data_IF_446039151831
#
_entry.id   IF_446039151831
#
_cell.length_a   1.000
_cell.length_b   1.000
_cell.length_c   1.000
_cell.angle_alpha   90.00
_cell.angle_beta   90.00
_cell.angle_gamma   90.00
#
_symmetry.space_group_name_H-M   'P 1'
#
loop_
_entity.id
_entity.type
_entity.pdbx_description
1 polymer ?
#
# COMPACT_ATOMS: atom_id res chain seq x y z
N UNK A 1 -5.24 30.74 -90.02
CA UNK A 1 -5.57 31.36 -88.99
C UNK A 1 -5.64 30.27 -87.84
N UNK A 2 -5.01 31.24 -86.79
CA UNK A 2 -4.29 31.43 -85.49
C UNK A 2 -4.52 29.91 -84.73
N UNK A 3 -3.67 29.70 -84.08
CA UNK A 3 -1.93 29.82 -83.86
C UNK A 3 -1.80 28.70 -82.72
N UNK A 4 -0.13 29.23 -82.63
CA UNK A 4 0.56 28.76 -81.68
C UNK A 4 0.68 27.14 -80.90
N UNK A 5 1.88 26.60 -80.92
CA UNK A 5 2.87 25.54 -80.31
C UNK A 5 2.76 25.76 -78.78
N UNK A 6 2.72 24.68 -77.96
CA UNK A 6 3.30 24.78 -76.11
C UNK A 6 3.72 23.09 -75.93
N UNK A 7 4.52 22.92 -75.71
CA UNK A 7 5.22 21.76 -74.76
C UNK A 7 5.06 21.42 -73.53
N UNK A 8 4.81 20.11 -72.91
CA UNK A 8 5.26 20.17 -71.53
C UNK A 8 5.16 18.49 -71.36
N UNK A 9 5.76 17.87 -70.90
CA UNK A 9 6.02 16.32 -70.79
C UNK A 9 5.24 16.65 -69.12
N UNK A 10 4.55 15.61 -68.50
CA UNK A 10 4.17 15.31 -66.73
C UNK A 10 4.26 13.81 -66.76
N UNK A 11 4.96 13.07 -66.66
CA UNK A 11 5.07 12.54 -65.22
C UNK A 11 3.99 11.73 -64.78
N UNK A 12 4.50 10.70 -64.26
CA UNK A 12 3.24 10.11 -63.43
C UNK A 12 3.85 10.35 -61.93
N UNK A 13 2.70 10.63 -61.29
CA UNK A 13 2.88 10.82 -59.92
C UNK A 13 1.95 9.68 -59.02
N UNK A 14 3.10 8.65 -58.63
CA UNK A 14 2.37 7.93 -57.87
C UNK A 14 2.34 8.20 -56.23
N UNK A 15 0.63 8.19 -56.01
CA UNK A 15 0.36 8.42 -54.54
C UNK A 15 0.68 7.90 -53.79
N UNK A 16 1.77 8.41 -53.29
CA UNK A 16 2.66 7.52 -52.16
C UNK A 16 1.12 7.70 -50.68
N UNK A 17 1.15 6.47 -49.85
CA UNK A 17 0.22 6.54 -48.78
C UNK A 17 1.06 7.13 -47.91
N UNK A 18 0.95 8.38 -46.79
CA UNK A 18 1.78 8.23 -46.23
C UNK A 18 1.38 7.84 -44.58
N UNK A 19 2.25 7.11 -43.92
CA UNK A 19 1.81 6.02 -42.66
C UNK A 19 0.89 6.68 -41.65
N UNK A 20 -0.01 6.81 -41.63
CA UNK A 20 -0.93 7.79 -40.29
C UNK A 20 0.06 7.89 -39.22
N UNK A 21 0.41 8.57 -38.75
CA UNK A 21 1.00 9.04 -37.38
C UNK A 21 0.13 8.36 -35.84
N UNK A 22 0.82 7.17 -35.62
CA UNK A 22 0.25 6.49 -34.51
C UNK A 22 -0.12 7.65 -33.52
N UNK A 23 -0.58 8.34 -33.17
CA UNK A 23 -1.01 9.26 -31.91
C UNK A 23 -0.46 8.54 -30.62
N UNK A 24 0.33 8.84 -30.04
CA UNK A 24 0.58 7.34 -28.69
C UNK A 24 -0.55 8.07 -27.44
N UNK A 25 -1.37 7.12 -27.40
CA UNK A 25 -2.67 7.84 -26.71
C UNK A 25 -2.16 7.66 -25.09
N UNK A 26 -2.53 9.07 -24.50
CA UNK A 26 -1.78 9.33 -23.30
C UNK A 26 -2.92 8.81 -22.32
N UNK A 27 -1.90 7.58 -22.07
CA UNK A 27 -3.07 6.96 -20.78
C UNK A 27 -3.05 7.70 -19.27
N UNK A 28 -4.28 8.57 -19.23
CA UNK A 28 -4.47 9.36 -18.17
C UNK A 28 -4.76 8.64 -16.92
N UNK A 29 -4.18 9.15 -15.73
CA UNK A 29 -4.61 8.00 -14.15
C UNK A 29 -5.78 9.09 -14.11
N UNK A 30 -7.11 7.64 -13.44
CA UNK A 30 -8.14 8.32 -13.23
C UNK A 30 -8.10 8.69 -11.95
N UNK A 31 -8.99 9.27 -11.12
CA UNK A 31 -9.25 10.00 -10.19
C UNK A 31 -10.03 9.18 -9.10
N UNK A 32 -10.10 8.07 -8.02
CA UNK A 32 -10.75 7.14 -7.21
C UNK A 32 -11.53 8.40 -6.23
N UNK A 33 -10.85 9.45 -5.68
CA UNK A 33 -11.60 9.88 -4.80
C UNK A 33 -10.75 11.12 -4.52
N UNK A 34 -11.52 12.11 -4.05
CA UNK A 34 -10.90 13.52 -3.38
C UNK A 34 -11.13 13.57 -2.07
N UNK A 35 -9.90 14.28 -1.41
CA UNK A 35 -9.58 14.18 0.47
C UNK A 35 -9.37 15.51 0.52
N UNK A 36 -10.10 16.47 1.17
CA UNK A 36 -9.91 17.75 1.21
C UNK A 36 -9.60 18.63 -0.10
N UNK A 37 -8.16 18.59 -0.09
CA UNK A 37 -7.22 19.10 -1.17
C UNK A 37 -6.51 18.46 -2.32
N UNK A 38 -6.58 17.13 -1.69
CA UNK A 38 -5.94 15.88 -2.43
C UNK A 38 -6.52 15.27 -3.11
N UNK A 39 -6.01 14.27 -4.00
CA UNK A 39 -6.76 13.30 -4.44
C UNK A 39 -5.65 12.07 -4.62
N UNK A 40 -6.54 10.71 -4.25
CA UNK A 40 -6.47 9.13 -4.20
C UNK A 40 -6.50 9.04 -6.17
N UNK A 41 -5.64 8.29 -6.35
CA UNK A 41 -5.63 7.25 -7.92
C UNK A 41 -6.20 6.36 -7.85
N UNK A 42 -6.84 6.11 -9.24
CA UNK A 42 -7.35 4.55 -9.59
C UNK A 42 -5.67 3.48 -9.68
N UNK A 43 -4.53 4.37 -9.92
CA UNK A 43 -3.68 3.59 -9.75
C UNK A 43 -3.25 2.89 -8.81
N UNK A 44 -3.34 3.90 -7.06
CA UNK A 44 -3.33 3.85 -5.88
C UNK A 44 -3.86 2.56 -5.39
N UNK A 45 -4.97 2.08 -5.76
CA UNK A 45 -5.93 0.91 -5.72
C UNK A 45 -5.43 0.13 -6.38
N UNK A 46 -4.76 0.14 -7.38
CA UNK A 46 -4.41 -1.36 -8.12
C UNK A 46 -3.38 -1.21 -7.65
N UNK A 47 -2.40 -0.72 -7.14
CA UNK A 47 -0.82 -1.31 -6.83
C UNK A 47 -1.11 -1.36 -5.26
N UNK A 48 -2.15 -1.07 -4.34
CA UNK A 48 -2.47 -1.70 -3.33
C UNK A 48 -3.14 -3.26 -3.36
N UNK A 49 -4.45 -3.18 -4.18
CA UNK A 49 -4.57 -4.39 -3.94
C UNK A 49 -3.71 -5.40 -5.17
N UNK A 50 -2.75 -5.29 -5.77
CA UNK A 50 -1.79 -6.30 -5.99
C UNK A 50 -0.89 -6.75 -5.08
N UNK A 51 -0.17 -5.48 -4.09
CA UNK A 51 0.27 -6.03 -3.18
C UNK A 51 -0.25 -6.40 -1.73
N UNK A 52 -1.66 -6.90 -2.13
CA UNK A 52 -2.14 -7.50 -0.89
C UNK A 52 -2.37 -9.16 -1.84
N UNK A 53 -2.57 -9.42 -2.70
CA UNK A 53 -2.63 -10.66 -3.03
C UNK A 53 -1.50 -10.73 -3.53
N UNK A 54 -0.24 -10.23 -3.54
CA UNK A 54 1.05 -10.37 -3.45
C UNK A 54 1.69 -11.20 -2.26
N UNK A 55 0.84 -10.80 -1.04
CA UNK A 55 1.25 -11.20 0.40
C UNK A 55 0.59 -12.57 0.68
N UNK A 56 -1.00 -12.40 0.76
CA UNK A 56 -1.76 -12.90 1.22
C UNK A 56 -2.72 -14.11 0.36
N UNK A 57 -2.57 -13.73 -1.54
CA UNK A 57 -3.16 -14.18 -2.17
C UNK A 57 -4.95 -13.71 -2.19
N UNK A 58 -5.23 -12.85 -1.21
CA UNK A 58 -6.46 -12.37 -1.24
C UNK A 58 -7.05 -10.95 -2.12
N UNK A 59 -7.84 -11.01 -2.30
CA UNK A 59 -8.31 -9.83 -3.17
C UNK A 59 -9.32 -9.18 -2.63
N UNK A 60 -9.46 -7.97 -2.16
CA UNK A 60 -10.57 -6.87 -2.16
C UNK A 60 -11.52 -6.21 -2.88
N UNK A 61 -12.88 -5.49 -2.30
CA UNK A 61 -13.39 -5.02 -3.51
C UNK A 61 -12.49 -3.49 -3.37
N UNK A 62 -12.25 -2.47 -4.44
CA UNK A 62 -11.77 -1.31 -4.19
C UNK A 62 -12.31 -0.27 -3.15
N UNK A 63 -13.53 -0.56 -3.21
CA UNK A 63 -13.87 0.72 -1.98
C UNK A 63 -13.04 -0.08 -0.91
N UNK A 64 -12.75 -1.20 -0.09
CA UNK A 64 -12.23 -1.42 0.93
C UNK A 64 -10.90 -1.10 0.82
N UNK A 65 -10.40 -1.13 -0.73
CA UNK A 65 -8.52 -0.57 -0.67
C UNK A 65 -9.06 0.84 -0.51
N UNK A 66 -10.20 1.54 -1.36
CA UNK A 66 -9.66 3.17 -1.37
C UNK A 66 -9.83 3.33 0.51
N UNK A 67 -10.93 2.50 1.44
CA UNK A 67 -11.09 2.66 2.57
C UNK A 67 -9.53 2.80 3.39
N UNK A 68 -8.59 1.96 2.55
CA UNK A 68 -7.20 1.31 3.38
C UNK A 68 -6.31 3.49 3.21
N UNK A 69 -6.48 3.21 1.78
CA UNK A 69 -5.88 4.73 1.33
C UNK A 69 -6.20 6.18 1.52
N UNK A 70 -7.73 6.07 2.41
CA UNK A 70 -7.85 7.31 2.89
C UNK A 70 -7.51 7.00 4.18
N UNK A 71 -7.13 6.24 4.88
CA UNK A 71 -6.64 5.63 6.66
C UNK A 71 -4.86 6.04 5.92
N UNK A 72 -4.25 5.55 5.39
CA UNK A 72 -2.93 6.10 5.32
C UNK A 72 -2.92 7.48 4.65
N UNK A 73 -4.03 7.95 3.99
CA UNK A 73 -3.26 9.73 3.75
C UNK A 73 -3.84 10.13 4.86
N UNK A 74 -4.88 9.62 6.02
CA UNK A 74 -4.57 10.46 7.22
C UNK A 74 -3.88 10.76 8.31
N UNK A 75 -2.92 9.16 7.99
CA UNK A 75 -1.79 8.94 9.05
C UNK A 75 -0.89 9.59 8.11
N UNK A 76 -0.71 9.57 6.80
CA UNK A 76 0.69 11.06 6.30
C UNK A 76 0.44 12.18 6.18
N UNK A 77 -0.83 12.74 6.20
CA UNK A 77 -0.94 14.26 6.53
C UNK A 77 -0.34 14.07 8.14
N UNK A 78 -0.64 13.21 9.18
CA UNK A 78 -0.67 13.91 10.27
C UNK A 78 0.69 13.55 10.98
N UNK A 79 1.18 13.02 9.95
CA UNK A 79 2.91 12.59 10.19
C UNK A 79 3.84 13.77 9.23
N UNK A 80 3.32 14.64 8.32
CA UNK A 80 4.13 15.57 7.37
C UNK A 80 3.70 16.60 7.98
N UNK A 81 2.11 16.79 9.11
CA UNK A 81 2.20 17.94 9.61
C UNK A 81 3.16 18.19 11.15
N UNK A 82 3.55 17.36 11.69
CA UNK A 82 4.46 16.64 12.85
C UNK A 82 5.91 16.90 12.38
N UNK A 83 6.34 16.54 10.79
CA UNK A 83 7.48 16.49 10.58
C UNK A 83 8.22 15.21 11.14
N UNK A 84 7.57 13.92 10.87
CA UNK A 84 8.08 13.19 11.58
C UNK A 84 9.08 12.87 10.44
N UNK A 85 10.21 12.02 10.72
CA UNK A 85 11.31 11.61 10.61
C UNK A 85 11.08 10.72 8.84
N UNK A 86 11.44 10.89 7.76
CA UNK A 86 11.46 9.67 7.05
C UNK A 86 11.74 8.83 7.37
N UNK A 87 11.72 6.94 6.82
CA UNK A 87 12.57 5.79 7.08
C UNK A 87 14.20 5.88 6.38
N UNK A 88 14.94 5.87 6.83
CA UNK A 88 16.09 5.69 6.14
C UNK A 88 16.20 4.54 4.94
N UNK A 89 16.96 4.52 3.91
CA UNK A 89 17.28 3.55 3.07
C UNK A 89 17.90 2.16 3.51
N UNK A 90 18.63 2.07 4.50
CA UNK A 90 18.60 0.78 4.96
C UNK A 90 17.50 0.09 6.38
N UNK A 91 16.79 0.97 6.80
CA UNK A 91 16.23 0.80 7.27
C UNK A 91 14.60 -0.25 6.81
N UNK A 92 14.16 0.57 5.43
CA UNK A 92 13.15 0.22 3.99
C UNK A 92 14.18 -1.25 3.73
N UNK A 93 15.16 -1.48 3.61
CA UNK A 93 16.28 -2.48 2.73
C UNK A 93 15.67 -3.80 3.72
N UNK A 94 16.16 -3.29 5.46
CA UNK A 94 16.07 -4.51 6.31
C UNK A 94 14.61 -5.32 6.27
N UNK A 95 13.34 -4.03 6.06
CA UNK A 95 12.10 -4.63 5.92
C UNK A 95 11.71 -5.38 4.95
N UNK A 96 12.36 -4.73 3.83
CA UNK A 96 12.02 -5.74 2.07
C UNK A 96 13.05 -6.78 2.55
N UNK A 97 13.78 -7.18 3.16
CA UNK A 97 14.48 -8.25 3.42
C UNK A 97 13.88 -9.65 4.27
N UNK A 98 13.45 -8.70 5.56
CA UNK A 98 12.14 -9.33 5.93
C UNK A 98 11.10 -10.08 5.64
N UNK A 99 10.46 -9.13 4.43
CA UNK A 99 9.33 -9.67 3.39
C UNK A 99 9.85 -10.57 2.62
N UNK A 100 10.94 -10.56 1.93
CA UNK A 100 11.45 -11.72 0.80
C UNK A 100 11.51 -13.12 2.17
N UNK A 101 12.30 -12.76 3.15
CA UNK A 101 12.05 -14.27 4.25
C UNK A 101 11.07 -14.88 4.60
N UNK A 102 9.80 -13.98 4.42
CA UNK A 102 8.28 -14.62 4.69
C UNK A 102 7.88 -14.97 3.71
N UNK A 103 8.33 -15.42 2.81
CA UNK A 103 7.92 -16.50 1.45
C UNK A 103 8.71 -17.58 2.06
N UNK A 104 8.37 -18.60 1.29
CA UNK A 104 8.81 -20.01 1.70
C UNK A 104 9.86 -20.38 0.94
N UNK A 105 9.98 -19.55 -0.31
CA UNK A 105 11.73 -19.72 -0.76
C UNK A 105 11.68 -18.23 -1.86
N UNK A 106 13.14 -17.37 -2.36
CA UNK A 106 13.12 -16.49 -3.23
C UNK A 106 12.53 -16.37 -4.56
N UNK A 107 12.18 -17.89 -4.83
CA UNK A 107 11.40 -18.04 -5.93
C UNK A 107 10.01 -18.21 -5.89
N UNK A 108 9.84 -18.69 -4.99
CA UNK A 108 7.97 -18.01 -4.60
C UNK A 108 7.88 -16.76 -4.60
N UNK A 109 8.67 -15.78 -4.17
CA UNK A 109 8.50 -14.52 -4.35
C UNK A 109 8.40 -13.56 -5.40
N UNK A 110 9.38 -14.21 -6.32
CA UNK A 110 9.39 -13.35 -7.35
C UNK A 110 8.34 -13.92 -8.31
N UNK A 111 7.95 -15.21 -8.18
CA UNK A 111 6.72 -16.04 -8.84
C UNK A 111 5.37 -15.31 -8.44
N UNK A 112 5.34 -14.90 -7.07
CA UNK A 112 3.94 -13.92 -6.40
C UNK A 112 3.93 -12.79 -7.34
N UNK A 113 5.21 -12.07 -7.26
CA UNK A 113 5.56 -10.41 -7.40
C UNK A 113 5.06 -10.95 -8.95
N UNK A 114 5.45 -11.28 -9.66
CA UNK A 114 5.33 -11.24 -11.48
C UNK A 114 4.36 -11.95 -11.28
N UNK A 115 3.00 -12.49 -10.62
CA UNK A 115 1.72 -13.17 -11.12
C UNK A 115 0.81 -11.65 -10.33
N UNK A 116 1.01 -11.06 -9.07
CA UNK A 116 0.82 -9.95 -8.98
C UNK A 116 0.92 -8.97 -10.03
N UNK A 117 1.58 -8.90 -10.98
CA UNK A 117 2.12 -7.73 -11.79
C UNK A 117 2.65 -6.52 -11.16
N UNK A 118 3.39 -6.87 -9.66
CA UNK A 118 4.29 -5.51 -9.32
C UNK A 118 5.78 -5.29 -9.59
N UNK A 119 6.10 -4.23 -9.97
CA UNK A 119 7.59 -3.83 -10.13
C UNK A 119 8.33 -3.68 -9.00
N UNK A 120 9.73 -4.21 -8.59
CA UNK A 120 10.09 -4.26 -7.27
C UNK A 120 10.23 -3.12 -6.74
N UNK A 121 10.25 -1.97 -7.64
CA UNK A 121 10.09 -0.26 -6.81
C UNK A 121 8.50 -0.10 -6.21
N UNK A 122 7.83 -0.74 -6.66
CA UNK A 122 6.19 -0.51 -6.43
C UNK A 122 6.15 -1.47 -4.89
N UNK A 123 6.78 -2.74 -4.64
CA UNK A 123 7.25 -2.84 -3.37
C UNK A 123 7.26 -2.59 -2.46
N UNK A 124 8.76 -1.71 -2.96
CA UNK A 124 9.60 -0.92 -2.12
C UNK A 124 9.11 0.22 -1.09
N UNK A 125 8.27 1.01 -2.13
CA UNK A 125 7.34 2.14 -2.67
C UNK A 125 6.33 1.82 -1.34
N UNK A 126 5.62 0.80 -1.18
CA UNK A 126 5.01 -0.09 -0.32
C UNK A 126 5.49 0.00 0.82
N UNK A 127 6.48 -0.71 0.80
CA UNK A 127 6.54 -1.29 2.09
C UNK A 127 7.60 -0.24 2.90
N UNK A 128 8.24 1.11 2.35
CA UNK A 128 8.26 2.12 2.64
C UNK A 128 7.29 3.09 3.40
N UNK A 129 6.13 3.55 3.17
CA UNK A 129 5.04 4.14 3.51
C UNK A 129 4.84 3.27 4.60
N UNK A 130 4.61 1.65 4.75
CA UNK A 130 4.31 0.64 5.90
C UNK A 130 5.18 1.06 7.08
N UNK A 131 6.56 1.40 6.73
CA UNK A 131 7.30 1.33 7.58
C UNK A 131 7.33 2.82 8.41
N UNK A 132 7.09 3.61 7.38
CA UNK A 132 6.88 5.32 7.97
C UNK A 132 5.70 5.51 8.65
N UNK A 133 4.66 4.76 8.08
CA UNK A 133 3.14 4.96 9.35
C UNK A 133 2.94 4.13 10.26
N UNK A 134 4.10 2.92 10.29
CA UNK A 134 4.15 2.00 11.41
C UNK A 134 4.97 2.65 12.75
N UNK A 135 5.96 3.32 12.19
CA UNK A 135 6.82 4.48 12.89
C UNK A 135 6.25 5.39 13.80
N UNK A 136 5.55 5.95 12.74
CA UNK A 136 4.80 7.52 13.38
C UNK A 136 3.36 6.91 14.23
N UNK A 137 2.78 6.19 14.38
CA UNK A 137 1.62 5.37 14.74
C UNK A 137 2.21 4.81 16.04
N UNK A 138 3.19 3.94 16.08
CA UNK A 138 4.43 3.98 17.53
C UNK A 138 4.81 4.73 18.16
N UNK A 139 5.02 5.94 17.67
CA UNK A 139 5.54 7.32 18.21
C UNK A 139 4.76 7.79 18.92
N UNK A 140 3.54 7.89 18.10
CA UNK A 140 2.33 8.46 18.60
C UNK A 140 1.80 8.15 19.85
N UNK A 141 1.30 6.78 19.91
CA UNK A 141 0.83 6.04 20.63
C UNK A 141 1.09 5.34 21.65
N UNK A 142 2.45 5.31 21.42
CA UNK A 142 3.48 4.00 22.77
C UNK A 142 3.04 4.56 24.08
N UNK A 143 3.24 6.09 24.20
CA UNK A 143 3.47 6.56 25.53
C UNK A 143 2.42 6.84 26.06
N UNK A 144 1.09 6.75 26.10
CA UNK A 144 -0.34 6.34 26.63
C UNK A 144 -0.62 5.00 26.68
N UNK A 145 0.40 4.13 26.35
CA UNK A 145 -0.18 2.53 26.52
C UNK A 145 0.32 2.32 27.85
N UNK A 146 -0.39 2.27 28.96
CA UNK A 146 -0.27 1.29 29.84
C UNK A 146 -0.41 0.01 30.18
N UNK A 147 0.72 -0.97 30.29
CA UNK A 147 0.55 -2.06 30.95
C UNK A 147 1.02 -2.31 32.04
N UNK A 148 -0.17 -3.23 32.69
CA UNK A 148 -0.12 -3.72 34.12
C UNK A 148 -0.11 -5.65 34.29
N UNK A 149 0.45 -5.82 35.11
CA UNK A 149 1.08 -7.17 35.71
C UNK A 149 -0.07 -8.13 35.37
N UNK A 150 -0.96 -7.37 36.16
CA UNK A 150 -2.62 -8.32 35.60
C UNK A 150 -2.90 -8.29 34.09
N UNK A 151 -2.72 -7.74 33.57
CA UNK A 151 -2.71 -7.69 31.75
C UNK A 151 -1.62 -8.63 31.22
N UNK A 152 -0.29 -8.91 31.60
CA UNK A 152 0.35 -9.99 30.88
C UNK A 152 0.39 -11.22 31.51
N UNK A 153 -0.15 -11.49 32.90
CA UNK A 153 -0.65 -12.49 33.43
C UNK A 153 -1.82 -13.20 32.35
N UNK A 154 -2.86 -12.07 32.38
CA UNK A 154 -4.02 -12.79 31.81
C UNK A 154 -3.35 -13.27 29.93
N UNK A 155 -2.83 -12.12 29.50
CA UNK A 155 -2.71 -12.63 27.84
C UNK A 155 -1.41 -14.04 27.62
N UNK A 156 0.02 -14.10 28.82
CA UNK A 156 0.21 -15.18 28.91
C UNK A 156 -1.00 -16.32 29.28
N UNK A 157 -1.58 -16.60 29.96
CA UNK A 157 -2.41 -17.37 30.18
C UNK A 157 -3.27 -18.25 29.12
N UNK A 158 -4.43 -16.97 28.56
CA UNK A 158 -4.93 -17.21 27.20
C UNK A 158 -3.98 -16.91 25.83
N UNK A 159 -3.13 -16.50 25.91
CA UNK A 159 -2.51 -16.56 23.97
C UNK A 159 -1.18 -17.61 24.44
N UNK A 160 -0.33 -17.61 25.33
CA UNK A 160 0.70 -17.86 25.05
C UNK A 160 0.86 -19.55 25.47
N UNK A 161 0.36 -19.43 26.46
CA UNK A 161 0.25 -20.74 27.15
C UNK A 161 -0.88 -21.84 26.07
N UNK A 162 -1.79 -21.49 25.40
CA UNK A 162 -2.87 -22.25 24.44
C UNK A 162 -1.53 -22.62 23.08
N UNK A 163 -1.16 -21.58 22.91
CA UNK A 163 -0.44 -21.41 21.39
C UNK A 163 0.71 -22.17 21.70
N UNK A 164 1.18 -22.14 22.45
CA UNK A 164 2.66 -23.40 22.91
C UNK A 164 2.37 -24.38 22.77
N UNK A 165 1.06 -25.07 23.84
CA UNK A 165 0.64 -26.24 23.86
C UNK A 165 -0.12 -26.85 22.31
N UNK A 166 -0.68 -25.99 21.72
CA UNK A 166 -1.00 -25.77 20.28
C UNK A 166 0.15 -26.66 19.47
N UNK A 167 1.11 -26.20 19.27
CA UNK A 167 2.11 -26.66 19.28
C UNK A 167 2.82 -27.79 19.45
N UNK A 168 2.73 -28.34 20.37
CA UNK A 168 3.44 -29.38 21.24
C UNK A 168 4.74 -29.38 21.67
N UNK A 169 4.68 -28.04 22.58
CA UNK A 169 5.46 -27.34 22.89
C UNK A 169 5.26 -27.05 24.39
N UNK A 170 6.49 -27.79 25.14
CA UNK A 170 6.26 -26.73 26.58
C UNK A 170 6.43 -25.18 26.88
N UNK A 171 5.08 -24.28 27.17
CA UNK A 171 5.13 -22.91 27.47
C UNK A 171 6.60 -22.90 27.91
N UNK A 172 7.21 -21.65 27.42
CA UNK A 172 7.96 -20.44 27.97
C UNK A 172 7.51 -20.09 29.66
N UNK A 173 8.03 -19.90 30.85
CA UNK A 173 8.03 -19.24 32.44
C UNK A 173 6.95 -18.21 31.54
N UNK A 174 6.42 -17.69 32.67
CA UNK A 174 6.04 -16.41 32.97
C UNK A 174 7.68 -15.07 32.74
N UNK A 175 8.16 -15.33 33.76
CA UNK A 175 9.08 -14.37 33.45
C UNK A 175 10.11 -14.72 32.05
N UNK A 176 10.57 -15.53 31.50
CA UNK A 176 11.30 -15.70 29.93
C UNK A 176 10.28 -15.07 28.81
N UNK A 177 8.85 -14.92 29.15
CA UNK A 177 8.16 -14.62 27.92
C UNK A 177 7.69 -12.91 28.58
N UNK A 178 8.04 -12.39 29.71
CA UNK A 178 7.64 -10.71 30.12
C UNK A 178 7.45 -9.81 29.35
N UNK A 179 8.75 -9.72 28.56
CA UNK A 179 9.24 -8.39 27.77
C UNK A 179 8.48 -8.76 26.38
N UNK A 180 8.28 -10.16 25.88
CA UNK A 180 7.46 -10.14 24.65
C UNK A 180 6.21 -10.36 24.60
N UNK A 181 5.53 -10.64 25.92
CA UNK A 181 4.10 -10.31 26.16
C UNK A 181 3.94 -8.82 26.63
N UNK A 182 4.59 -8.13 26.88
CA UNK A 182 4.55 -7.10 27.23
C UNK A 182 4.68 -5.71 25.74
N UNK A 183 5.31 -6.49 25.08
CA UNK A 183 5.70 -5.39 23.98
C UNK A 183 4.59 -6.10 22.86
N UNK A 184 4.07 -7.26 23.01
CA UNK A 184 2.76 -7.75 22.32
C UNK A 184 1.27 -6.91 23.04
N UNK A 185 1.04 -6.79 23.92
CA UNK A 185 0.11 -5.53 24.68
C UNK A 185 0.31 -3.96 24.42
N UNK A 186 1.86 -3.95 23.92
CA UNK A 186 1.83 -2.56 24.03
C UNK A 186 1.24 -2.30 22.97
N UNK A 187 1.88 -2.90 21.62
CA UNK A 187 1.79 -3.26 19.94
C UNK A 187 -0.19 -3.00 19.80
N UNK A 188 -0.82 -3.90 21.37
CA UNK A 188 -2.27 -3.97 20.82
C UNK A 188 -2.69 -2.41 21.18
N UNK A 189 -2.65 -1.75 22.41
CA UNK A 189 -3.01 -0.86 22.57
C UNK A 189 -2.24 0.45 21.93
N UNK A 190 -1.67 0.09 21.01
CA UNK A 190 -1.16 1.41 19.93
C UNK A 190 -2.44 0.98 19.03
N UNK A 191 -2.46 -0.23 18.14
CA UNK A 191 -3.72 -0.08 17.15
C UNK A 191 -5.01 0.03 17.47
N UNK A 192 -5.57 -0.06 19.30
CA UNK A 192 -6.95 -0.03 19.14
C UNK A 192 -7.07 1.67 19.56
N UNK A 193 -5.43 2.51 19.77
CA UNK A 193 -5.88 4.38 20.04
C UNK A 193 -5.47 4.55 18.55
N UNK A 194 -5.01 3.85 17.49
CA UNK A 194 -4.42 4.42 15.99
C UNK A 194 -6.07 4.00 15.52
N UNK A 195 -6.97 2.82 15.72
CA UNK A 195 -8.15 2.51 15.57
C UNK A 195 -9.59 3.66 15.44
N UNK A 196 -8.80 3.86 17.14
CA UNK A 196 -10.59 5.11 17.49
C UNK A 196 -9.58 6.32 16.73
N UNK A 197 -8.29 7.11 16.80
CA UNK A 197 -8.12 8.01 16.40
C UNK A 197 -8.50 8.24 14.89
N UNK A 198 -8.05 7.11 13.92
CA UNK A 198 -8.75 6.78 12.31
C UNK A 198 -9.85 7.44 12.35
N UNK A 199 -10.72 6.63 13.11
CA UNK A 199 -12.57 6.92 12.81
C UNK A 199 -13.13 8.17 13.35
N UNK A 200 -12.23 8.70 14.75
CA UNK A 200 -12.68 9.52 14.38
C UNK A 200 -11.82 11.33 13.93
N UNK A 201 -10.85 10.49 13.07
CA UNK A 201 -10.53 12.00 11.97
C UNK A 201 -11.23 12.39 10.64
N UNK A 202 -11.60 10.74 10.34
CA UNK A 202 -12.35 10.37 9.01
C UNK A 202 -13.86 10.81 9.25
N UNK A 203 -14.62 10.97 10.45
CA UNK A 203 -15.31 11.89 10.39
C UNK A 203 -15.69 13.51 10.45
N UNK A 204 -14.32 13.89 10.46
CA UNK A 204 -14.47 15.46 9.85
C UNK A 204 -14.18 15.45 8.80
N UNK A 205 -13.52 14.52 7.97
CA UNK A 205 -13.30 14.90 6.58
C UNK A 205 -14.15 14.79 5.54
N UNK A 206 -13.44 15.55 4.49
CA UNK A 206 -15.16 16.04 3.19
C UNK A 206 -14.21 14.60 2.47
N UNK A 207 -14.51 13.87 1.86
CA UNK A 207 -14.20 12.56 1.13
C UNK A 207 -14.92 12.92 -0.29
N UNK A 208 -14.80 13.18 -1.67
CA UNK A 208 -15.60 12.88 -2.74
C UNK A 208 -15.14 11.96 -3.37
N UNK A 209 -15.90 10.24 -3.39
CA UNK A 209 -15.42 9.08 -3.94
C UNK A 209 -16.18 9.37 -5.24
N UNK A 210 -15.60 9.24 -6.32
CA UNK A 210 -15.29 9.21 -7.47
C UNK A 210 -15.08 7.81 -8.59
N UNK A 211 -14.87 6.75 -7.45
CA UNK A 211 -15.09 5.58 -7.78
C UNK A 211 -16.48 4.92 -8.78
N UNK A 212 -16.36 5.44 -9.93
CA UNK A 212 -17.29 4.79 -10.76
C UNK A 212 -17.63 3.66 -10.47
N UNK A 213 -19.63 3.72 -9.80
CA UNK A 213 -20.49 2.12 -9.74
C UNK A 213 -20.20 1.59 -10.83
N UNK A 214 -19.61 0.65 -11.12
CA UNK A 214 -19.13 -0.26 -12.78
C UNK A 214 -20.61 0.20 -13.36
N UNK A 215 -20.34 1.00 -14.62
CA UNK A 215 -21.44 -0.18 -15.70
C UNK A 215 -22.46 -0.83 -15.41
N UNK A 216 -23.31 -1.10 -15.57
CA UNK A 216 -24.01 -2.72 -15.80
C UNK A 216 -23.57 -3.48 -16.10
#
# INVERSE_FOLDING_TARGET
>A
MHGLTIRALLVSLFMTIAPGCLATQEVVDGIAARIENDIILLSDIRTLSRYQQFLDGKSETDSRILDRLIDQWVVRTEADLSHFPHPYDAEIERDLERLRKSFASPEQYEARRKQSGLREAEVRTVVASQLYFSNYLDSRFRPSVQVDSKAIEDFYASTVVPQAKARGQEPPTLDAAHDLVQEALVQRGINEQAEKWLKESRARLHVEILLDGGSK
#
